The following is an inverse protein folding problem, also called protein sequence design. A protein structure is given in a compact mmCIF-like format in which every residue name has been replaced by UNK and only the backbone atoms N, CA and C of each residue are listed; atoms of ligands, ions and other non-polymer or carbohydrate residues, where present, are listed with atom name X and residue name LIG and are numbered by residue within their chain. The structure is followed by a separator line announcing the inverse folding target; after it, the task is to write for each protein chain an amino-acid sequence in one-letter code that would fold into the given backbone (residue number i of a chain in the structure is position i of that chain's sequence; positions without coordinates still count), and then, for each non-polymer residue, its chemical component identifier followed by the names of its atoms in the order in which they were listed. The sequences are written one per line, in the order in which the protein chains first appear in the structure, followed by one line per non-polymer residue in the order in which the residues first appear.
data_IF_366275045978
#
_entry.id   IF_366275045978
#
_cell.length_a   1.000
_cell.length_b   1.000
_cell.length_c   1.000
_cell.angle_alpha   90.00
_cell.angle_beta   90.00
_cell.angle_gamma   90.00
#
_symmetry.space_group_name_H-M   'P 1'
#
loop_
_entity.id
_entity.type
_entity.pdbx_description
1 polymer ?
#
# COMPACT_ATOMS: atom_id res chain seq x y z
N UNK A 1 -11.39 -12.17 -14.96
CA UNK A 1 -12.06 -12.25 -13.61
C UNK A 1 -12.78 -13.72 -13.47
N UNK A 2 -13.01 -14.36 -12.30
CA UNK A 2 -13.79 -15.59 -12.86
C UNK A 2 -14.81 -15.28 -12.79
N UNK A 3 -15.96 -15.74 -13.95
CA UNK A 3 -16.79 -15.11 -14.69
C UNK A 3 -17.70 -15.47 -14.22
N UNK A 4 -17.79 -17.21 -13.72
CA UNK A 4 -19.11 -18.11 -12.59
C UNK A 4 -19.15 -17.19 -11.28
N UNK A 5 -18.23 -17.34 -10.40
CA UNK A 5 -18.46 -16.06 -9.35
C UNK A 5 -18.79 -14.74 -10.02
N UNK A 6 -18.18 -14.57 -10.59
CA UNK A 6 -18.65 -13.07 -10.56
C UNK A 6 -19.97 -12.56 -10.98
N UNK A 7 -20.69 -13.57 -11.72
CA UNK A 7 -22.25 -13.62 -11.81
C UNK A 7 -23.08 -13.58 -10.97
N UNK A 8 -22.75 -14.76 -10.13
CA UNK A 8 -23.27 -15.51 -9.36
C UNK A 8 -23.48 -14.30 -7.78
N UNK A 9 -21.82 -13.32 -7.97
CA UNK A 9 -22.28 -12.30 -6.89
C UNK A 9 -23.24 -10.95 -7.42
N UNK A 10 -22.97 -11.36 -8.48
CA UNK A 10 -23.75 -9.91 -9.20
C UNK A 10 -25.37 -10.27 -9.03
N UNK A 11 -25.76 -11.34 -9.49
CA UNK A 11 -26.96 -11.88 -8.80
C UNK A 11 -27.72 -12.11 -7.43
N UNK A 12 -26.82 -11.72 -6.50
CA UNK A 12 -27.24 -11.83 -5.52
C UNK A 12 -26.73 -10.47 -4.40
N UNK A 13 -26.21 -9.36 -5.72
CA UNK A 13 -26.35 -7.97 -5.02
C UNK A 13 -27.68 -7.36 -4.99
N UNK A 14 -28.07 -6.99 -3.90
CA UNK A 14 -28.98 -5.71 -4.10
C UNK A 14 -27.83 -4.37 -2.47
N UNK A 15 -28.91 -3.25 -3.33
CA UNK A 15 -28.65 -2.33 -2.47
C UNK A 15 -28.70 -2.18 -1.04
N UNK A 16 -29.70 -3.09 -0.39
CA UNK A 16 -30.14 -3.54 1.05
C UNK A 16 -29.16 -3.95 1.44
N UNK A 17 -28.27 -5.12 0.81
CA UNK A 17 -27.92 -6.55 1.54
C UNK A 17 -26.13 -4.91 1.81
N UNK A 18 -25.47 -4.63 0.44
CA UNK A 18 -24.85 -3.13 0.74
C UNK A 18 -24.71 -2.59 1.71
N UNK A 19 -26.30 -2.04 2.46
CA UNK A 19 -26.28 -1.50 3.17
C UNK A 19 -26.18 -1.79 4.75
N UNK A 20 -26.59 -3.29 4.65
CA UNK A 20 -26.35 -4.09 5.78
C UNK A 20 -24.98 -4.27 5.89
N UNK A 21 -23.95 -4.18 5.07
CA UNK A 21 -22.64 -4.98 4.69
C UNK A 21 -21.97 -3.86 5.69
N UNK A 22 -22.49 -2.57 5.05
CA UNK A 22 -21.85 -0.72 6.01
C UNK A 22 -22.41 -1.06 7.44
N UNK A 23 -23.64 -1.16 7.43
CA UNK A 23 -24.18 -1.13 8.56
C UNK A 23 -23.39 -2.44 9.83
N UNK A 24 -23.01 -3.12 9.25
CA UNK A 24 -22.05 -3.93 10.42
C UNK A 24 -20.42 -3.67 10.72
N UNK A 25 -20.12 -2.92 9.62
CA UNK A 25 -18.58 -2.12 9.51
C UNK A 25 -18.92 -1.32 10.81
N UNK A 26 -19.94 -0.15 10.71
CA UNK A 26 -20.37 1.00 11.51
C UNK A 26 -20.77 0.58 13.22
N UNK A 27 -21.50 -0.74 12.73
CA UNK A 27 -21.71 -1.37 14.34
C UNK A 27 -20.66 -2.34 15.13
N UNK A 28 -19.45 -2.68 14.44
CA UNK A 28 -18.45 -3.19 15.25
C UNK A 28 -17.43 -1.90 15.23
N UNK A 29 -17.60 -1.04 14.26
CA UNK A 29 -16.46 -0.21 14.74
C UNK A 29 -16.82 1.07 14.28
N UNK A 30 -17.78 1.24 15.72
CA UNK A 30 -18.46 2.73 15.44
C UNK A 30 -17.54 4.33 15.02
N UNK A 31 -18.01 5.13 13.94
CA UNK A 31 -17.44 6.25 13.26
C UNK A 31 -15.57 5.30 12.91
N UNK A 32 -15.44 4.60 13.00
CA UNK A 32 -13.77 4.26 12.71
C UNK A 32 -13.91 4.19 10.92
N UNK A 33 -14.81 4.11 10.11
CA UNK A 33 -14.71 3.84 8.51
C UNK A 33 -15.11 5.19 8.18
N UNK A 34 -13.54 5.69 7.28
CA UNK A 34 -13.83 7.12 6.48
C UNK A 34 -13.23 7.42 5.17
N UNK A 35 -13.60 5.67 4.74
CA UNK A 35 -13.00 5.58 2.72
C UNK A 35 -14.63 5.05 2.88
N UNK A 36 -14.67 4.95 1.16
CA UNK A 36 -15.70 4.59 0.59
C UNK A 36 -14.75 2.92 0.52
N UNK A 37 -15.83 1.91 0.66
CA UNK A 37 -15.46 0.60 1.10
C UNK A 37 -16.63 0.17 -0.23
N UNK A 38 -15.85 -0.69 -1.62
CA UNK A 38 -16.67 -1.03 -2.82
C UNK A 38 -18.01 -1.76 -2.23
N UNK A 39 -18.52 -2.52 -3.02
CA UNK A 39 -19.47 -2.49 -3.19
C UNK A 39 -19.62 -4.52 -3.86
N UNK A 40 -18.03 -4.56 -4.23
CA UNK A 40 -17.95 -6.03 -4.46
C UNK A 40 -16.58 -6.39 -4.18
N UNK A 41 -16.10 -7.18 -3.88
CA UNK A 41 -14.79 -7.78 -4.13
C UNK A 41 -14.40 -8.22 -5.26
N UNK A 42 -12.89 -8.26 -5.83
CA UNK A 42 -12.59 -8.70 -6.92
C UNK A 42 -11.94 -9.94 -7.21
N UNK A 43 -12.45 -11.20 -7.97
CA UNK A 43 -12.50 -12.38 -8.33
C UNK A 43 -11.44 -12.96 -9.23
N UNK A 44 -10.04 -13.05 -8.46
CA UNK A 44 -8.83 -12.84 -9.27
C UNK A 44 -8.95 -14.34 -10.10
N UNK A 45 -8.51 -14.75 -11.68
CA UNK A 45 -8.04 -16.24 -11.63
C UNK A 45 -6.82 -16.79 -11.43
N UNK A 46 -6.75 -18.14 -11.60
CA UNK A 46 -5.22 -18.49 -11.15
C UNK A 46 -4.03 -18.15 -12.26
N UNK A 47 -5.09 -18.31 -13.94
CA UNK A 47 -3.70 -17.08 -14.73
C UNK A 47 -3.39 -15.95 -14.45
N UNK A 48 -4.08 -15.18 -13.91
CA UNK A 48 -3.94 -13.62 -13.37
C UNK A 48 -3.19 -13.73 -12.37
N UNK A 49 -3.29 -15.03 -11.39
CA UNK A 49 -2.28 -15.08 -10.10
C UNK A 49 -0.73 -15.09 -10.60
N UNK A 50 -1.06 -16.60 -11.45
CA UNK A 50 0.78 -16.47 -11.53
C UNK A 50 1.43 -15.87 -12.06
N UNK A 51 0.70 -14.63 -13.17
CA UNK A 51 1.26 -13.04 -13.76
C UNK A 51 1.72 -12.64 -12.38
N UNK A 52 0.37 -12.11 -11.40
CA UNK A 52 1.08 -11.24 -10.61
C UNK A 52 2.09 -11.81 -9.65
N UNK A 53 1.85 -13.01 -9.39
CA UNK A 53 3.07 -14.11 -8.55
C UNK A 53 4.96 -13.90 -9.05
N UNK A 54 4.66 -14.11 -10.55
CA UNK A 54 5.23 -13.93 -11.45
C UNK A 54 6.35 -12.51 -11.30
N UNK A 55 4.98 -11.25 -11.36
CA UNK A 55 5.74 -9.69 -10.94
C UNK A 55 6.19 -9.30 -10.02
N UNK A 56 5.92 -10.07 -8.86
CA UNK A 56 6.26 -9.92 -7.35
C UNK A 56 7.40 -10.84 -7.32
N UNK A 57 8.02 -11.92 -7.83
CA UNK A 57 9.32 -12.12 -7.79
C UNK A 57 10.65 -11.59 -8.66
N UNK A 58 9.98 -11.06 -9.53
CA UNK A 58 11.15 -10.03 -10.30
C UNK A 58 11.37 -9.10 -9.64
N UNK A 59 10.33 -8.52 -8.58
CA UNK A 59 10.71 -7.04 -7.88
C UNK A 59 11.55 -7.87 -6.63
N UNK A 60 10.88 -8.88 -6.39
CA UNK A 60 11.90 -9.37 -4.85
C UNK A 60 13.35 -9.45 -5.35
N UNK A 61 13.42 -10.41 -6.46
CA UNK A 61 14.90 -10.46 -6.66
C UNK A 61 15.56 -9.23 -6.95
N UNK A 62 15.27 -7.80 -7.81
CA UNK A 62 15.95 -6.72 -7.10
C UNK A 62 15.58 -6.05 -5.82
N UNK A 63 15.14 -5.89 -5.14
CA UNK A 63 15.21 -5.23 -3.84
C UNK A 63 15.98 -6.38 -3.15
N UNK A 64 16.12 -7.66 -3.17
CA UNK A 64 17.07 -8.47 -2.17
C UNK A 64 18.42 -8.29 -2.58
N UNK A 65 18.75 -7.51 -4.02
CA UNK A 65 20.13 -7.42 -4.41
C UNK A 65 21.48 -6.96 -3.28
N UNK A 66 22.27 -7.34 -3.34
CA UNK A 66 23.27 -6.72 -2.14
C UNK A 66 24.04 -5.57 -2.71
N UNK A 67 23.84 -4.67 -3.78
CA UNK A 67 23.86 -3.38 -3.99
C UNK A 67 22.45 -2.50 -4.09
N UNK A 68 21.33 -2.85 -3.89
CA UNK A 68 20.13 -2.21 -3.63
C UNK A 68 19.97 -1.11 -2.81
N UNK A 69 20.54 -0.84 -1.27
CA UNK A 69 21.13 0.09 -0.91
C UNK A 69 21.82 1.01 -0.72
N UNK A 70 22.79 0.75 -2.22
CA UNK A 70 23.79 1.94 -2.42
C UNK A 70 22.81 2.40 -3.71
N UNK A 71 22.52 1.43 -4.73
CA UNK A 71 21.57 1.89 -5.59
C UNK A 71 20.41 3.23 -5.36
N UNK A 72 20.02 2.77 -4.53
CA UNK A 72 18.64 4.12 -3.75
C UNK A 72 19.02 5.03 -2.62
N UNK A 73 20.40 5.32 -2.43
CA UNK A 73 21.24 5.61 -1.06
C UNK A 73 20.58 7.10 -1.15
N UNK A 74 20.67 7.69 -2.75
CA UNK A 74 20.04 9.10 -3.10
C UNK A 74 18.67 9.30 -3.82
N UNK A 75 17.82 8.47 -2.82
CA UNK A 75 16.24 8.31 -2.54
C UNK A 75 15.64 9.00 -1.38
N UNK A 76 16.79 9.04 -0.29
CA UNK A 76 16.76 9.45 1.04
C UNK A 76 16.97 10.54 1.14
N UNK A 77 16.19 11.68 1.30
CA UNK A 77 16.65 13.21 1.19
C UNK A 77 17.58 13.37 2.83
N UNK A 78 18.37 13.80 2.57
CA UNK A 78 19.58 13.64 3.92
C UNK A 78 19.24 14.40 5.18
N UNK A 79 18.04 15.41 5.07
CA UNK A 79 17.22 15.59 6.37
C UNK A 79 16.55 14.61 6.52
N UNK A 80 15.75 14.16 6.11
CA UNK A 80 14.62 12.85 6.54
C UNK A 80 15.57 11.61 6.69
N UNK A 81 16.87 11.69 6.94
CA UNK A 81 17.72 9.99 6.93
C UNK A 81 17.67 9.73 8.69
N UNK A 82 16.97 8.48 9.00
CA UNK A 82 16.52 8.02 9.90
C UNK A 82 18.08 6.94 10.43
N UNK A 83 18.28 6.96 11.42
CA UNK A 83 19.57 6.32 12.25
C UNK A 83 19.33 5.22 12.21
N UNK A 84 20.09 4.06 12.25
CA UNK A 84 19.95 2.61 12.60
C UNK A 84 19.34 2.65 11.73
N UNK A 85 19.32 2.51 10.30
CA UNK A 85 18.52 1.65 9.27
C UNK A 85 18.26 0.33 9.23
N UNK A 86 17.27 -1.03 9.30
CA UNK A 86 17.29 -1.83 9.21
C UNK A 86 17.71 -2.90 8.09
N UNK A 87 18.25 -4.29 7.51
CA UNK A 87 19.33 -4.74 6.87
C UNK A 87 17.85 -4.75 5.92
N UNK A 88 17.06 -5.13 6.03
CA UNK A 88 15.16 -5.21 5.07
C UNK A 88 14.58 -4.05 5.23
N UNK A 89 13.64 -4.07 4.52
CA UNK A 89 12.00 -3.29 5.12
C UNK A 89 11.15 -4.76 5.72
N UNK A 90 10.49 -4.06 6.64
CA UNK A 90 9.66 -5.14 7.63
C UNK A 90 8.14 -5.35 6.33
N UNK A 91 7.42 -4.28 5.54
CA UNK A 91 6.70 -4.28 4.87
C UNK A 91 6.79 -4.21 3.39
N UNK A 92 6.28 -4.53 2.51
CA UNK A 92 6.56 -4.14 1.13
C UNK A 92 4.84 -4.55 0.50
N UNK A 93 4.28 -3.17 0.01
CA UNK A 93 3.23 -2.94 -1.06
C UNK A 93 3.62 -2.70 -2.28
N UNK A 94 2.26 -3.80 -2.81
CA UNK A 94 3.00 -3.74 -4.60
C UNK A 94 1.96 -3.59 -5.54
N UNK A 95 1.64 -2.67 -5.95
CA UNK A 95 0.67 -2.18 -7.04
C UNK A 95 0.41 -2.83 -8.42
N UNK A 96 -0.40 -3.49 -8.83
CA UNK A 96 -0.81 -3.97 -10.31
C UNK A 96 -2.20 -3.24 -10.87
N UNK A 97 -2.34 -2.20 -11.78
CA UNK A 97 -3.19 -2.34 -12.79
C UNK A 97 -3.81 -3.59 -13.00
N UNK A 98 -4.79 -3.89 -13.51
CA UNK A 98 -4.85 -5.11 -14.28
C UNK A 98 -5.31 -4.31 -15.73
N UNK A 99 -4.51 -4.91 -16.69
CA UNK A 99 -4.56 -4.81 -17.92
C UNK A 99 -5.14 -5.77 -18.70
N UNK A 100 -5.09 -5.83 -20.26
CA UNK A 100 -5.44 -6.47 -21.19
C UNK A 100 -4.10 -6.52 -22.48
N UNK A 101 -3.33 -7.54 -22.46
CA UNK A 101 -2.62 -8.26 -23.84
C UNK A 101 -3.31 -8.03 -24.73
N UNK A 102 -2.65 -6.96 -25.90
CA UNK A 102 -3.53 -6.67 -26.95
C UNK A 102 -2.94 -8.00 -27.98
N UNK A 103 -1.92 -8.30 -27.64
CA UNK A 103 -2.01 -9.76 -29.13
C UNK A 103 -2.78 -11.02 -28.42
N UNK A 104 -2.59 -11.11 -26.67
CA UNK A 104 -3.71 -12.91 -26.74
C UNK A 104 -4.69 -12.22 -26.28
N UNK A 105 -5.36 -11.42 -25.73
CA UNK A 105 -6.37 -11.24 -25.11
C UNK A 105 -7.12 -11.48 -23.56
N UNK A 106 -5.48 -11.89 -23.30
CA UNK A 106 -5.42 -12.00 -21.85
C UNK A 106 -5.17 -11.33 -20.76
N UNK A 107 -5.73 -11.72 -19.65
CA UNK A 107 -5.17 -10.35 -18.63
C UNK A 107 -4.17 -10.57 -18.10
N UNK A 108 -3.51 -9.26 -17.89
CA UNK A 108 -1.67 -9.53 -17.37
C UNK A 108 -1.63 -8.18 -16.14
N UNK A 109 -0.75 -8.05 -15.07
CA UNK A 109 -1.03 -7.03 -14.36
C UNK A 109 0.37 -5.66 -15.17
N UNK A 110 0.48 -4.74 -14.35
CA UNK A 110 1.31 -3.97 -14.99
C UNK A 110 1.27 -2.94 -13.85
N UNK A 111 2.81 -2.90 -12.96
CA UNK A 111 2.99 -2.72 -12.15
C UNK A 111 3.22 -0.91 -11.81
N UNK A 112 2.11 0.04 -10.62
CA UNK A 112 1.90 1.25 -11.13
C UNK A 112 2.96 1.73 -9.88
N UNK A 113 2.42 1.01 -8.58
CA UNK A 113 3.11 1.65 -7.65
C UNK A 113 3.84 0.75 -6.22
N UNK A 114 4.95 0.94 -5.97
CA UNK A 114 5.53 -0.22 -5.01
C UNK A 114 6.00 0.78 -3.65
N UNK A 115 5.65 0.04 -2.35
CA UNK A 115 6.12 0.91 -1.38
C UNK A 115 6.61 0.07 -0.15
N UNK A 116 6.98 0.70 0.28
CA UNK A 116 8.31 0.02 1.82
C UNK A 116 7.41 0.40 2.83
N UNK A 117 6.38 0.00 3.34
CA UNK A 117 5.42 1.07 4.17
C UNK A 117 4.09 0.36 4.46
N UNK A 118 3.61 0.06 5.66
CA UNK A 118 2.64 -0.53 6.06
C UNK A 118 1.39 0.14 6.00
N UNK A 119 0.39 0.06 5.03
CA UNK A 119 -1.54 0.32 5.35
C UNK A 119 -1.98 -0.99 5.20
N UNK A 120 -3.06 -1.02 5.97
CA UNK A 120 -4.28 -1.83 5.67
C UNK A 120 -4.67 -3.35 6.12
N UNK A 121 -2.62 -3.84 7.05
CA UNK A 121 -3.13 -4.94 7.21
C UNK A 121 -3.83 -5.21 8.08
N UNK A 122 -4.40 -4.35 8.85
CA UNK A 122 -5.03 -4.41 9.94
C UNK A 122 -6.79 -5.36 9.43
N UNK A 123 -6.91 -3.92 8.55
CA UNK A 123 -8.77 -4.40 7.59
C UNK A 123 -8.73 -5.16 6.93
N UNK A 124 -7.24 -5.80 6.17
CA UNK A 124 -8.18 -7.29 5.41
C UNK A 124 -8.64 -8.33 6.01
N UNK A 125 -8.49 -9.11 6.81
CA UNK A 125 -8.82 -9.92 7.81
C UNK A 125 -9.99 -9.39 7.74
N UNK A 126 -10.55 -8.58 8.63
CA UNK A 126 -12.22 -8.02 9.00
C UNK A 126 -12.91 -7.82 7.42
N UNK A 127 -12.09 -7.25 6.59
CA UNK A 127 -13.44 -6.78 5.27
C UNK A 127 -13.44 -8.24 4.60
N UNK A 128 -12.59 -9.38 4.74
CA UNK A 128 -12.51 -10.25 3.69
C UNK A 128 -14.05 -11.28 4.70
N UNK A 129 -13.79 -11.37 6.11
CA UNK A 129 -14.72 -11.80 6.99
C UNK A 129 -15.69 -11.34 6.54
N UNK A 130 -16.16 -9.76 6.57
CA UNK A 130 -17.50 -9.08 6.04
C UNK A 130 -17.98 -9.44 5.15
N UNK A 131 -17.64 -9.47 4.21
CA UNK A 131 -17.94 -9.97 2.99
C UNK A 131 -18.58 -11.35 2.79
N UNK A 132 -17.63 -12.63 3.03
CA UNK A 132 -18.36 -13.59 3.11
C UNK A 132 -19.85 -13.33 3.81
N UNK A 133 -19.66 -12.82 5.03
CA UNK A 133 -21.10 -12.82 5.77
C UNK A 133 -22.49 -12.32 5.56
N UNK A 134 -21.94 -11.51 4.19
CA UNK A 134 -22.88 -10.95 3.60
C UNK A 134 -23.31 -10.69 1.99
N UNK A 135 -22.03 -11.77 1.90
CA UNK A 135 -22.52 -11.71 0.16
C UNK A 135 -21.98 -13.33 -0.36
N UNK A 136 -22.35 -13.90 -1.50
CA UNK A 136 -22.10 -15.28 -1.93
C UNK A 136 -20.36 -15.21 -2.15
N UNK A 137 -19.46 -15.81 -1.45
CA UNK A 137 -18.15 -15.70 -2.17
C UNK A 137 -17.88 -17.47 -1.80
N UNK A 138 -17.15 -17.85 -2.53
CA UNK A 138 -16.77 -19.57 -2.87
C UNK A 138 -15.73 -19.93 -2.36
N UNK A 139 -15.65 -20.83 -1.54
CA UNK A 139 -15.05 -21.52 -0.38
C UNK A 139 -13.62 -21.89 -1.70
N UNK A 140 -13.74 -22.07 -3.28
CA UNK A 140 -12.78 -22.30 -4.02
C UNK A 140 -11.50 -20.97 -4.54
N UNK A 141 -11.86 -19.99 -3.83
CA UNK A 141 -11.37 -18.52 -3.72
C UNK A 141 -10.64 -18.45 -2.07
N UNK A 142 -9.39 -17.81 -2.30
CA UNK A 142 -9.17 -17.36 -1.10
C UNK A 142 -8.20 -15.78 -0.93
N UNK A 143 -8.40 -15.26 0.17
CA UNK A 143 -7.47 -14.05 0.43
C UNK A 143 -6.25 -13.87 0.71
N UNK A 144 -5.79 -14.72 1.31
CA UNK A 144 -4.86 -15.35 2.22
C UNK A 144 -3.69 -15.83 1.09
N UNK A 145 -2.66 -16.04 1.80
CA UNK A 145 -1.28 -16.18 0.95
C UNK A 145 -0.55 -16.75 1.78
N UNK A 146 0.08 -18.27 1.94
CA UNK A 146 0.96 -19.30 2.78
C UNK A 146 0.30 -19.45 4.32
N UNK A 147 -0.96 -19.06 4.30
CA UNK A 147 -1.67 -19.63 5.15
C UNK A 147 -3.32 -19.56 5.01
N UNK A 148 -4.28 -20.70 5.73
CA UNK A 148 -5.21 -21.16 5.43
C UNK A 148 -6.16 -20.19 6.48
N UNK A 149 -5.89 -19.83 7.01
CA UNK A 149 -7.29 -18.56 8.26
C UNK A 149 -6.55 -17.59 8.69
N UNK A 150 -7.97 -16.43 8.84
CA UNK A 150 -7.32 -15.16 9.35
C UNK A 150 -6.91 -14.80 10.48
N UNK A 151 -6.74 -16.34 11.31
CA UNK A 151 -6.38 -15.94 12.69
C UNK A 151 -5.02 -16.83 12.78
N UNK A 152 -4.40 -17.47 11.79
CA UNK A 152 -3.16 -18.04 11.66
C UNK A 152 -2.48 -16.29 10.69
N UNK A 153 -3.33 -15.36 9.87
CA UNK A 153 -2.58 -14.12 9.76
C UNK A 153 -2.81 -13.43 10.30
N UNK A 154 -3.10 -13.38 11.27
CA UNK A 154 -3.35 -12.37 12.48
C UNK A 154 -2.36 -12.65 13.45
N UNK A 155 -1.85 -14.07 13.39
CA UNK A 155 -0.97 -14.46 14.78
C UNK A 155 0.29 -13.89 14.09
N UNK A 156 0.80 -14.38 12.35
CA UNK A 156 1.59 -13.54 11.59
C UNK A 156 2.24 -12.01 11.78
N UNK A 157 1.46 -11.51 11.77
CA UNK A 157 1.03 -10.19 11.83
C UNK A 157 2.03 -9.79 13.36
N UNK A 158 1.20 -10.50 14.45
CA UNK A 158 1.50 -10.23 15.98
C UNK A 158 2.69 -10.40 16.18
N UNK A 159 3.05 -11.61 15.43
CA UNK A 159 4.88 -11.83 15.74
C UNK A 159 5.50 -10.89 15.01
N UNK A 160 5.49 -10.65 14.21
CA UNK A 160 5.99 -9.33 12.95
C UNK A 160 6.33 -8.30 13.81
N UNK A 161 5.22 -7.66 14.50
CA UNK A 161 4.79 -6.28 15.11
C UNK A 161 5.59 -6.53 16.50
N UNK A 162 5.35 -7.32 17.62
CA UNK A 162 5.20 -7.30 18.99
C UNK A 162 7.05 -7.72 19.03
N UNK A 163 7.19 -8.99 18.21
CA UNK A 163 8.66 -9.74 18.79
C UNK A 163 8.55 -10.09 20.36
N UNK A 164 9.66 -9.70 20.86
CA UNK A 164 9.75 -10.05 22.08
C UNK A 164 8.88 -9.48 23.11
N UNK A 165 8.78 -8.08 22.75
CA UNK A 165 8.30 -6.84 23.66
C UNK A 165 6.23 -7.10 24.25
N UNK A 166 6.66 -6.70 25.19
CA UNK A 166 4.81 -7.06 25.74
C UNK A 166 4.56 -5.25 24.75
N UNK A 167 2.97 -6.06 24.68
CA UNK A 167 2.07 -5.25 23.78
C UNK A 167 2.09 -3.74 24.14
N UNK A 168 2.17 -3.31 25.39
CA UNK A 168 2.10 -1.78 26.20
C UNK A 168 3.75 -1.02 25.73
N UNK A 169 4.73 -1.63 25.45
CA UNK A 169 5.82 -1.30 25.02
C UNK A 169 6.21 -1.11 23.62
N UNK A 170 5.27 -1.27 22.92
CA UNK A 170 5.10 -1.54 21.31
C UNK A 170 3.77 -0.22 20.80
N UNK A 171 4.21 0.46 20.31
CA UNK A 171 3.04 1.60 19.84
C UNK A 171 3.25 1.34 17.95
N UNK A 172 1.55 1.90 17.43
CA UNK A 172 1.14 2.27 16.60
C UNK A 172 1.73 3.69 16.20
N UNK A 173 2.81 4.52 15.64
CA UNK A 173 3.06 5.52 15.56
C UNK A 173 2.24 6.63 14.20
N UNK A 174 1.76 7.58 14.88
CA UNK A 174 0.88 8.53 13.65
C UNK A 174 0.80 9.50 14.14
N UNK A 175 0.69 10.56 13.42
CA UNK A 175 0.50 11.95 13.54
C UNK A 175 -1.63 12.00 13.78
N UNK A 176 -2.23 12.87 14.67
CA UNK A 176 -3.09 12.76 15.11
C UNK A 176 -3.81 11.34 14.48
N UNK A 177 -3.92 10.72 15.16
CA UNK A 177 -4.40 8.76 14.76
C UNK A 177 -5.88 8.87 14.48
N UNK A 178 -6.43 9.74 15.55
CA UNK A 178 -8.18 9.74 15.29
C UNK A 178 -8.52 10.37 14.00
N UNK A 179 -7.81 11.46 13.54
CA UNK A 179 -7.99 12.31 11.96
C UNK A 179 -7.32 11.33 10.68
N UNK A 180 -7.37 10.50 11.25
CA UNK A 180 -6.39 9.35 9.65
C UNK A 180 -7.75 9.06 9.12
N UNK A 181 -7.74 8.47 7.81
CA UNK A 181 -8.81 7.83 7.28
C UNK A 181 -8.80 6.32 6.84
N UNK A 182 -7.82 5.98 7.51
CA UNK A 182 -7.66 4.58 7.76
C UNK A 182 -7.48 3.92 9.51
N UNK A 183 -8.04 5.20 10.59
CA UNK A 183 -8.46 4.30 11.68
C UNK A 183 -8.81 3.10 11.97
N UNK A 184 -9.85 2.99 11.15
CA UNK A 184 -10.15 1.93 11.53
C UNK A 184 -9.28 0.51 11.39
N UNK A 185 -8.27 0.34 10.65
CA UNK A 185 -7.11 -0.15 10.93
C UNK A 185 -6.45 -0.18 11.81
N UNK A 186 -6.40 0.79 12.42
CA UNK A 186 -5.69 1.36 13.85
C UNK A 186 -6.76 0.75 14.91
N UNK A 187 -7.85 0.96 14.88
CA UNK A 187 -8.63 -0.11 15.47
C UNK A 187 -8.67 -1.75 15.74
N UNK A 188 -8.91 -1.88 14.98
CA UNK A 188 -8.57 -3.53 14.13
C UNK A 188 -7.21 -3.91 14.65
N UNK A 189 -5.87 -3.10 14.68
CA UNK A 189 -4.82 -3.35 14.89
C UNK A 189 -4.36 -3.21 16.74
N UNK A 190 -5.15 -3.21 17.16
CA UNK A 190 -5.27 -2.64 18.59
C UNK A 190 -6.36 -3.97 18.75
N UNK A 191 -7.53 -4.38 18.43
CA UNK A 191 -8.04 -5.51 18.67
C UNK A 191 -7.23 -6.72 18.78
N UNK A 192 -6.44 -7.01 17.55
CA UNK A 192 -5.67 -8.10 16.93
C UNK A 192 -4.31 -8.36 17.36
N UNK A 193 -3.58 -7.03 17.96
CA UNK A 193 -2.14 -6.99 18.32
C UNK A 193 -1.84 -6.46 19.57
N UNK A 194 -3.06 -5.97 20.10
CA UNK A 194 -3.01 -5.03 21.58
C UNK A 194 -2.22 -3.79 21.85
N UNK A 195 -1.85 -2.68 21.04
CA UNK A 195 -0.74 -2.33 20.54
C UNK A 195 -1.88 -0.67 20.48
N UNK A 196 -1.67 0.56 21.27
CA UNK A 196 -2.14 1.50 21.37
C UNK A 196 -1.22 2.84 19.98
N UNK A 197 -2.44 3.48 19.05
CA UNK A 197 -1.87 4.07 18.04
C UNK A 197 -1.47 5.23 19.10
N UNK A 198 -0.56 5.94 18.77
CA UNK A 198 0.32 6.91 19.63
C UNK A 198 0.36 8.18 18.97
N UNK A 199 0.07 9.05 19.21
CA UNK A 199 0.26 10.31 18.29
C UNK A 199 1.46 10.79 18.41
N UNK A 200 2.05 11.16 17.27
CA UNK A 200 3.89 11.81 17.70
C UNK A 200 4.17 12.95 18.57
N UNK A 201 2.72 13.87 18.68
CA UNK A 201 2.71 14.67 19.68
C UNK A 201 2.85 14.71 21.16
N UNK A 202 2.99 13.38 21.26
CA UNK A 202 2.47 12.32 23.08
C UNK A 202 3.77 11.74 23.30
N UNK A 203 4.56 11.58 22.27
CA UNK A 203 5.57 10.94 22.48
C UNK A 203 7.09 12.08 23.53
N UNK A 204 6.88 11.29 24.82
CA UNK A 204 8.34 11.95 25.89
C UNK A 204 9.78 11.32 25.08
N UNK A 205 11.19 12.11 25.34
CA UNK A 205 12.16 11.41 24.92
C UNK A 205 12.78 12.17 25.95
N UNK A 206 13.47 10.97 26.83
CA UNK A 206 14.77 11.40 28.05
C UNK A 206 15.79 10.86 27.47
N UNK A 207 16.54 11.35 26.73
CA UNK A 207 18.14 11.20 26.43
C UNK A 207 17.70 10.24 25.36
N UNK A 208 17.90 8.45 24.77
CA UNK A 208 17.37 8.04 24.17
C UNK A 208 16.36 6.98 24.24
N UNK A 209 16.26 7.36 25.42
CA UNK A 209 14.51 6.51 25.70
C UNK A 209 13.69 7.46 25.10
N UNK A 210 12.74 6.46 24.41
CA UNK A 210 11.05 7.38 24.48
C UNK A 210 9.87 6.54 25.04
N UNK A 211 9.06 7.42 25.82
CA UNK A 211 7.98 7.33 26.74
C UNK A 211 6.57 7.78 25.90
N UNK A 212 5.47 7.39 26.47
CA UNK A 212 4.48 7.64 26.02
C UNK A 212 3.36 7.26 27.43
N UNK A 213 2.12 8.09 28.03
CA UNK A 213 1.58 7.96 28.65
C UNK A 213 0.15 7.18 28.48
N UNK A 214 0.09 6.14 29.64
CA UNK A 214 -1.62 4.98 29.59
C UNK A 214 -1.86 4.97 30.71
N UNK A 215 -3.23 5.37 30.95
CA UNK A 215 -3.56 5.13 32.25
C UNK A 215 -2.75 5.32 33.35
N UNK A 216 -1.87 6.97 33.26
CA UNK A 216 -1.55 7.52 33.71
C UNK A 216 -0.29 7.67 34.27
N UNK A 217 0.30 5.99 33.94
CA UNK A 217 1.46 5.51 34.09
C UNK A 217 2.51 6.14 32.95
N UNK A 218 3.58 6.45 32.77
CA UNK A 218 4.69 6.23 31.95
C UNK A 218 5.21 5.26 31.74
N UNK A 219 4.84 4.40 30.30
CA UNK A 219 5.40 2.95 29.91
C UNK A 219 6.48 3.43 28.83
N UNK A 220 7.64 2.90 28.99
CA UNK A 220 8.66 2.98 28.04
C UNK A 220 8.62 2.13 26.51
N UNK A 221 8.45 3.33 25.24
CA UNK A 221 8.48 2.42 24.11
C UNK A 221 9.65 1.67 23.72
N UNK A 222 9.29 0.32 22.93
CA UNK A 222 10.72 -0.48 22.96
C UNK A 222 10.71 -0.70 21.46
N UNK A 223 9.57 -0.64 21.16
CA UNK A 223 8.98 -0.93 19.47
C UNK A 223 8.53 0.45 18.60
N UNK A 224 8.41 0.59 18.00
CA UNK A 224 6.95 1.30 16.82
C UNK A 224 7.03 0.67 15.88
N UNK A 225 5.85 0.34 15.36
CA UNK A 225 5.30 0.12 14.57
C UNK A 225 4.80 1.45 13.71
N UNK A 226 5.52 1.77 12.77
CA UNK A 226 5.43 3.15 11.83
C UNK A 226 4.15 3.17 11.46
N UNK A 227 3.19 4.28 11.43
CA UNK A 227 2.41 4.77 10.21
C UNK A 227 2.32 5.75 9.95
N UNK A 228 3.26 6.54 10.38
CA UNK A 228 3.97 8.27 10.10
C UNK A 228 4.87 8.19 8.70
N UNK A 229 4.42 9.11 7.40
CA UNK A 229 5.45 9.50 6.60
C UNK A 229 6.02 10.93 6.57
N UNK A 230 7.39 11.32 6.16
CA UNK A 230 8.03 12.89 6.15
C UNK A 230 6.84 13.41 5.55
N UNK A 231 6.10 13.34 4.07
CA UNK A 231 5.52 14.27 3.37
C UNK A 231 4.18 14.75 4.54
N UNK A 232 3.80 13.93 5.95
CA UNK A 232 2.59 14.48 6.51
C UNK A 232 2.99 15.44 7.57
N UNK A 233 4.68 15.55 8.13
CA UNK A 233 5.24 16.30 8.82
C UNK A 233 5.50 17.39 8.07
N UNK A 234 5.99 17.46 6.61
CA UNK A 234 6.04 18.85 6.26
C UNK A 234 4.89 19.46 5.94
N UNK A 235 3.52 18.95 5.64
CA UNK A 235 2.73 19.38 5.79
C UNK A 235 2.00 20.15 7.10
N UNK A 236 2.73 20.46 8.22
CA UNK A 236 2.49 20.44 9.76
C UNK A 236 3.91 21.52 10.12
N UNK A 237 4.07 22.56 9.79
CA UNK A 237 5.29 23.12 9.57
C UNK A 237 5.33 23.47 11.69
N UNK A 238 4.51 23.79 12.06
CA UNK A 238 4.35 24.26 13.25
C UNK A 238 4.27 23.30 14.20
N UNK A 239 4.41 21.89 13.97
CA UNK A 239 4.27 20.97 14.81
C UNK A 239 5.15 20.67 16.08
N UNK A 240 5.06 20.79 17.17
CA UNK A 240 6.02 20.29 18.02
C UNK A 240 5.94 18.82 18.50
N UNK A 241 6.83 18.82 18.90
CA UNK A 241 7.20 17.23 19.01
C UNK A 241 8.43 16.96 20.05
N UNK A 242 8.38 16.27 20.84
CA UNK A 242 9.46 16.02 21.97
C UNK A 242 10.57 15.20 20.96
N UNK A 243 9.76 14.52 20.36
CA UNK A 243 11.14 13.21 19.08
C UNK A 243 10.87 13.49 17.88
N UNK A 244 11.36 13.65 17.00
CA UNK A 244 11.69 13.38 16.14
C UNK A 244 12.08 12.17 15.04
N UNK A 245 11.76 12.29 13.81
CA UNK A 245 11.73 10.77 13.21
C UNK A 245 13.64 10.53 13.12
N UNK A 246 14.35 11.63 12.92
CA UNK A 246 16.16 11.28 12.51
C UNK A 246 16.06 11.22 14.06
N UNK A 247 15.72 11.60 15.01
CA UNK A 247 16.87 11.13 16.39
C UNK A 247 17.33 9.55 16.51
N UNK A 248 18.14 9.94 16.91
CA UNK A 248 19.11 8.56 17.65
C UNK A 248 18.44 8.27 18.70
N UNK A 249 17.64 7.23 18.92
CA UNK A 249 17.01 6.87 20.13
C UNK A 249 16.58 5.27 19.97
N UNK A 250 16.54 4.53 21.09
CA UNK A 250 17.12 3.30 21.55
C UNK A 250 15.51 2.59 21.49
N UNK A 251 14.95 2.40 20.37
CA UNK A 251 13.81 1.62 19.79
C UNK A 251 14.51 0.47 18.35
N UNK A 252 13.39 -0.05 18.46
CA UNK A 252 13.21 -1.29 17.03
C UNK A 252 11.99 -0.66 16.08
N UNK A 253 12.60 -0.16 15.10
CA UNK A 253 11.40 -0.24 13.89
C UNK A 253 11.10 -1.04 13.21
N UNK A 254 9.20 -1.25 13.14
CA UNK A 254 8.98 -2.38 12.34
C UNK A 254 8.22 -1.60 11.45
N UNK A 255 9.20 -1.68 10.31
CA UNK A 255 8.52 -0.59 9.02
C UNK A 255 9.33 0.44 8.97
N UNK A 256 10.68 0.94 9.51
CA UNK A 256 11.98 1.88 9.35
C UNK A 256 11.40 2.58 8.53
N UNK A 257 11.54 4.13 8.59
CA UNK A 257 11.30 5.19 7.70
C UNK A 257 11.83 5.33 6.49
N UNK A 258 13.29 4.97 6.54
CA UNK A 258 13.96 5.22 5.09
C UNK A 258 13.80 3.80 3.87
N UNK A 259 12.89 2.91 4.62
CA UNK A 259 12.33 2.07 3.48
C UNK A 259 11.52 2.60 2.01
N UNK A 260 10.64 3.44 3.25
CA UNK A 260 9.08 4.11 2.55
C UNK A 260 10.05 5.47 1.56
N UNK A 261 11.27 5.85 1.58
CA UNK A 261 11.68 6.27 0.31
C UNK A 261 12.48 5.28 -0.67
N UNK A 262 13.33 4.25 -0.33
CA UNK A 262 14.49 3.26 -1.03
C UNK A 262 13.52 2.44 -2.18
N UNK A 263 12.53 1.68 -1.48
CA UNK A 263 11.15 1.20 -1.93
C UNK A 263 10.07 2.04 -2.21
N UNK A 264 10.37 2.91 -3.51
CA UNK A 264 9.65 4.05 -4.24
C UNK A 264 9.47 4.32 -5.24
N UNK A 265 8.57 5.15 -5.90
CA UNK A 265 8.79 5.08 -7.70
C UNK A 265 10.13 5.52 -8.01
N UNK A 266 11.47 5.78 -6.90
CA UNK A 266 12.81 5.89 -7.45
C UNK A 266 13.37 4.46 -7.48
N UNK A 267 12.71 3.35 -7.36
CA UNK A 267 13.00 1.52 -7.77
C UNK A 267 12.83 1.58 -9.05
N UNK A 268 11.66 1.78 -9.38
CA UNK A 268 10.88 1.63 -10.83
C UNK A 268 11.78 1.18 -12.32
N UNK A 269 13.20 2.67 -12.25
CA UNK A 269 14.06 2.20 -13.57
C UNK A 269 15.04 1.23 -13.31
N UNK A 270 15.33 0.42 -11.90
CA UNK A 270 16.37 -0.80 -11.90
C UNK A 270 15.46 -1.80 -11.82
N UNK A 271 13.63 -2.05 -11.96
CA UNK A 271 13.34 -3.40 -11.95
C UNK A 271 13.36 -3.68 -14.01
N UNK A 272 13.27 -5.48 -13.73
CA UNK A 272 13.19 -5.64 -15.00
C UNK A 272 12.04 -6.73 -15.14
N UNK A 273 11.06 -6.83 -15.65
CA UNK A 273 9.85 -7.22 -15.69
C UNK A 273 9.15 -7.36 -16.96
N UNK A 274 8.67 -8.01 -17.67
CA UNK A 274 7.26 -7.68 -18.51
C UNK A 274 6.19 -7.04 -17.84
N UNK A 275 6.09 -7.19 -16.69
CA UNK A 275 4.95 -6.71 -15.66
C UNK A 275 5.31 -5.11 -15.27
N UNK A 276 6.46 -4.81 -15.77
CA UNK A 276 7.07 -3.27 -15.18
C UNK A 276 6.76 -2.24 -16.16
N UNK A 277 6.27 -1.36 -16.39
CA UNK A 277 6.29 -0.45 -17.16
C UNK A 277 7.55 0.29 -17.49
N UNK A 278 8.17 0.24 -18.57
CA UNK A 278 9.67 0.66 -18.79
C UNK A 278 9.74 1.97 -17.91
N UNK A 279 10.37 2.53 -17.33
CA UNK A 279 10.69 3.70 -16.55
C UNK A 279 12.18 4.23 -16.38
N UNK A 280 12.54 5.90 -16.94
CA UNK A 280 13.69 5.99 -16.95
C UNK A 280 13.76 7.67 -16.08
N UNK A 281 15.09 7.77 -15.14
CA UNK A 281 15.13 8.75 -14.75
C UNK A 281 15.33 9.97 -15.94
N UNK A 282 14.70 10.93 -15.63
CA UNK A 282 14.88 12.36 -16.95
C UNK A 282 16.67 12.31 -16.95
N UNK A 283 17.25 12.83 -15.78
CA UNK A 283 18.41 12.93 -15.88
C UNK A 283 19.08 12.16 -16.96
N UNK A 284 19.17 10.44 -17.36
CA UNK A 284 19.59 9.67 -17.70
C UNK A 284 19.13 9.49 -19.32
N UNK A 285 18.25 10.33 -19.75
CA UNK A 285 17.61 10.21 -21.16
C UNK A 285 18.47 11.48 -21.69
N UNK A 286 19.21 10.78 -22.92
CA UNK A 286 20.16 11.99 -23.95
C UNK A 286 19.19 12.08 -25.11
N UNK A 287 18.20 11.42 -25.80
CA UNK A 287 16.83 11.86 -26.42
C UNK A 287 15.86 11.84 -25.46
N UNK A 288 14.39 12.59 -26.38
CA UNK A 288 13.57 11.91 -25.47
C UNK A 288 12.56 11.14 -26.38
N UNK A 289 11.83 10.27 -25.84
CA UNK A 289 10.95 9.59 -26.82
C UNK A 289 10.24 10.14 -27.53
N UNK A 290 10.44 9.86 -29.05
CA UNK A 290 9.36 10.52 -30.00
C UNK A 290 7.82 10.04 -29.71
N UNK A 291 7.12 9.63 -29.42
CA UNK A 291 6.18 8.74 -28.41
C UNK A 291 5.46 9.37 -27.33
N UNK A 292 5.83 10.58 -26.76
CA UNK A 292 5.98 11.33 -25.47
C UNK A 292 3.99 10.71 -25.14
N UNK A 293 3.45 10.81 -26.27
CA UNK A 293 2.17 10.47 -25.66
C UNK A 293 1.82 9.29 -24.98
N UNK A 294 2.49 8.32 -25.12
CA UNK A 294 2.77 6.85 -23.93
C UNK A 294 3.40 6.78 -23.05
N UNK A 295 3.79 8.42 -22.61
CA UNK A 295 4.44 8.47 -21.47
C UNK A 295 3.89 9.18 -20.40
N UNK A 296 3.89 8.96 -19.20
CA UNK A 296 3.52 9.74 -17.96
C UNK A 296 4.87 10.44 -17.48
N UNK A 297 5.15 11.34 -16.88
CA UNK A 297 5.83 12.48 -15.49
C UNK A 297 5.32 12.31 -14.52
N UNK A 298 6.79 11.59 -13.80
CA UNK A 298 5.94 11.46 -12.46
C UNK A 298 7.22 12.11 -11.27
N UNK A 299 7.20 13.34 -10.13
CA UNK A 299 8.11 13.57 -9.42
C UNK A 299 8.44 12.34 -8.55
N UNK A 300 9.89 12.22 -8.39
CA UNK A 300 9.91 11.38 -7.46
C UNK A 300 9.90 11.22 -6.21
N UNK A 301 10.05 12.77 -5.30
CA UNK A 301 9.47 12.86 -3.81
C UNK A 301 8.07 13.25 -3.34
N UNK A 302 7.13 12.70 -4.56
CA UNK A 302 5.89 13.37 -4.62
C UNK A 302 4.64 11.68 -4.08
N UNK A 303 4.04 11.83 -3.49
CA UNK A 303 2.75 10.51 -3.03
C UNK A 303 1.88 11.14 -3.19
N UNK A 304 1.22 9.87 -3.30
CA UNK A 304 -0.62 10.10 -3.72
C UNK A 304 -1.28 10.34 -4.95
N UNK A 305 0.15 10.41 -6.03
CA UNK A 305 -0.54 10.64 -7.35
C UNK A 305 -0.24 12.24 -7.54
N UNK A 306 0.12 13.25 -6.36
CA UNK A 306 0.60 14.74 -6.58
C UNK A 306 1.38 14.27 -8.04
N UNK A 307 1.21 15.61 -8.50
CA UNK A 307 2.18 16.26 -9.53
C UNK A 307 2.64 15.46 -10.68
N UNK A 308 1.81 14.58 -10.86
CA UNK A 308 1.87 12.94 -11.96
C UNK A 308 1.15 14.05 -13.03
N UNK A 309 1.74 14.08 -14.08
CA UNK A 309 1.67 14.62 -15.36
C UNK A 309 1.32 13.53 -16.43
N UNK A 310 -0.20 13.08 -16.74
CA UNK A 310 -0.72 12.00 -17.65
C UNK A 310 -0.30 12.29 -18.81
N UNK A 311 -0.30 13.50 -19.65
CA UNK A 311 -0.36 14.03 -20.87
C UNK A 311 1.04 14.87 -20.88
N UNK A 312 2.43 14.04 -20.81
CA UNK A 312 3.49 14.65 -20.80
C UNK A 312 3.52 15.74 -22.45
N UNK A 313 3.91 16.97 -22.58
CA UNK A 313 4.60 17.45 -23.29
C UNK A 313 5.73 17.74 -23.64
N UNK A 314 6.96 18.02 -24.97
CA UNK A 314 7.92 18.41 -24.53
C UNK A 314 8.28 19.73 -23.86
N UNK A 315 7.39 20.74 -24.19
CA UNK A 315 7.51 21.92 -23.18
C UNK A 315 7.38 21.42 -22.11
N UNK A 316 6.49 20.34 -20.82
CA UNK A 316 6.81 20.25 -19.85
C UNK A 316 8.13 19.71 -19.17
N UNK A 317 8.68 18.78 -20.28
CA UNK A 317 10.25 18.72 -19.94
C UNK A 317 11.50 19.94 -19.72
N UNK A 318 10.61 20.51 -21.03
CA UNK A 318 11.92 21.83 -20.90
C UNK A 318 11.66 22.79 -20.11
N UNK A 319 10.43 22.54 -19.56
CA UNK A 319 10.52 23.54 -18.45
C UNK A 319 11.23 23.22 -17.21
N UNK A 320 11.67 22.03 -16.59
CA UNK A 320 12.00 21.45 -15.82
C UNK A 320 13.62 21.15 -15.75
N UNK A 321 14.10 22.28 -14.92
CA UNK A 321 15.58 22.65 -14.57
C UNK A 321 16.23 21.67 -15.17
N UNK A 322 17.63 21.92 -15.57
CA UNK A 322 18.30 20.33 -16.07
C UNK A 322 19.22 19.99 -14.80
N UNK A 323 19.35 20.29 -13.59
CA UNK A 323 19.67 20.10 -12.49
C UNK A 323 18.69 19.20 -11.27
N UNK A 324 17.51 19.58 -11.46
CA UNK A 324 16.17 19.18 -11.17
C UNK A 324 15.68 17.77 -12.21
N UNK A 325 16.38 17.64 -12.84
CA UNK A 325 16.20 16.51 -14.24
C UNK A 325 15.78 14.91 -12.81
N UNK A 326 17.16 15.22 -12.30
CA UNK A 326 16.96 13.48 -11.45
C UNK A 326 16.03 13.27 -10.73
N UNK A 327 15.32 14.30 -10.41
CA UNK A 327 13.77 14.00 -9.24
C UNK A 327 12.87 13.36 -9.76
N UNK A 328 12.78 13.58 -11.37
CA UNK A 328 11.42 13.08 -12.30
C UNK A 328 11.92 11.74 -13.08
N UNK A 329 10.96 11.03 -13.23
CA UNK A 329 10.65 9.51 -13.60
C UNK A 329 9.89 9.79 -14.95
N UNK A 330 10.53 9.61 -16.38
CA UNK A 330 9.58 9.40 -17.31
C UNK A 330 9.11 7.98 -17.32
N UNK A 331 8.16 7.31 -16.91
CA UNK A 331 7.47 6.19 -17.31
C UNK A 331 6.43 5.73 -18.58
N UNK A 332 6.30 4.44 -19.38
CA UNK A 332 5.61 4.11 -20.54
C UNK A 332 3.96 4.21 -19.29
N UNK A 333 2.59 4.86 -19.83
CA UNK A 333 1.65 4.21 -20.15
C UNK A 333 1.21 3.36 -19.60
N UNK A 334 0.27 2.82 -18.36
CA UNK A 334 -0.29 1.48 -18.99
C UNK A 334 -1.87 1.94 -18.66
N UNK A 335 -2.55 1.05 -19.38
CA UNK A 335 -4.08 0.95 -19.63
C UNK A 335 -4.71 0.28 -19.18
N UNK A 336 -5.53 0.55 -18.13
CA UNK A 336 -6.31 -0.08 -17.36
C UNK A 336 -7.30 -1.05 -18.32
N UNK A 337 -7.44 -1.87 -18.13
CA UNK A 337 -8.74 -2.52 -18.45
C UNK A 337 -9.96 -2.92 -17.64
N UNK A 338 -11.26 -2.81 -18.02
CA UNK A 338 -12.67 -2.88 -16.92
C UNK A 338 -13.08 -3.71 -16.46
N UNK A 339 -12.64 -4.47 -16.10
CA UNK A 339 -12.85 -6.11 -15.75
C UNK A 339 -14.00 -6.46 -14.96
N UNK A 340 -14.28 -5.51 -14.33
CA UNK A 340 -15.50 -5.43 -13.09
C UNK A 340 -16.03 -5.35 -13.62
N UNK A 341 -16.93 -6.45 -14.14
CA UNK A 341 -18.04 -6.18 -14.34
C UNK A 341 -19.29 -5.94 -13.10
N UNK A 342 -20.01 -5.14 -13.40
CA UNK A 342 -21.38 -4.81 -12.52
C UNK A 342 -23.10 -5.00 -13.23
N UNK A 343 -23.84 -5.27 -11.98
CA UNK A 343 -25.25 -5.77 -12.69
C UNK A 343 -25.96 -5.11 -13.39
N UNK A 344 -25.09 -3.54 -13.96
CA UNK A 344 -25.87 -2.86 -15.26
C UNK A 344 -25.18 -3.48 -16.49
N UNK A 345 -24.28 -4.42 -16.46
CA UNK A 345 -23.14 -4.46 -17.10
C UNK A 345 -21.69 -3.40 -17.48
N UNK A 346 -22.17 -2.72 -16.83
CA UNK A 346 -21.01 -1.79 -17.09
C UNK A 346 -19.93 -2.35 -16.68
N UNK A 347 -18.49 -2.17 -16.89
CA UNK A 347 -17.12 -2.03 -16.31
C UNK A 347 -16.59 -1.50 -15.62
N UNK A 348 -15.74 -1.98 -14.85
CA UNK A 348 -14.80 -1.28 -14.04
C UNK A 348 -13.81 -1.42 -13.62
N UNK A 349 -12.44 -0.49 -13.75
CA UNK A 349 -11.29 -1.02 -13.51
C UNK A 349 -11.33 -1.20 -12.18
N UNK A 350 -9.78 -2.10 -12.23
CA UNK A 350 -9.26 -2.40 -10.80
C UNK A 350 -7.43 -2.59 -10.81
N UNK A 351 -7.50 -2.35 -8.95
CA UNK A 351 -5.83 -2.11 -9.35
C UNK A 351 -5.87 -3.14 -7.95
N UNK A 352 -4.75 -4.34 -7.82
CA UNK A 352 -4.43 -5.00 -6.87
C UNK A 352 -2.95 -5.17 -6.51
N UNK A 353 -3.59 -4.64 -4.92
CA UNK A 353 -2.24 -4.28 -4.22
C UNK A 353 -2.07 -5.78 -3.40
N UNK A 354 -0.60 -6.18 -3.68
CA UNK A 354 -0.21 -7.48 -2.74
C UNK A 354 0.59 -6.59 -1.76
N UNK A 355 0.56 -7.98 -0.46
CA UNK A 355 0.88 -7.66 0.60
C UNK A 355 1.87 -8.36 1.02
N UNK A 356 2.88 -7.92 1.85
CA UNK A 356 3.86 -8.74 1.91
C UNK A 356 4.63 -8.54 3.32
N UNK A 357 4.91 -9.14 4.63
CA UNK A 357 5.71 -9.15 5.21
C UNK A 357 7.43 -9.86 5.17
N UNK A 358 8.48 -8.97 5.60
CA UNK A 358 9.58 -9.30 6.12
C UNK A 358 10.06 -9.64 7.15
N UNK A 359 9.86 -10.99 7.68
CA UNK A 359 10.39 -11.42 9.18
C UNK A 359 11.85 -11.02 9.12
N UNK A 360 12.88 -11.07 10.19
CA UNK A 360 14.15 -10.83 10.11
C UNK A 360 15.17 -12.40 9.86
N UNK A 361 14.19 -13.74 10.41
CA UNK A 361 14.45 -15.04 9.86
C UNK A 361 14.39 -15.59 8.70
N UNK A 362 13.88 -14.74 7.37
CA UNK A 362 13.30 -15.03 6.21
C UNK A 362 14.35 -14.15 5.46
N UNK A 363 14.49 -15.09 4.05
CA UNK A 363 15.27 -14.70 3.35
C UNK A 363 14.96 -13.99 2.09
N UNK A 364 14.08 -13.62 2.14
CA UNK A 364 12.88 -12.54 0.96
C UNK A 364 11.46 -12.34 1.85
N UNK A 365 10.83 -11.29 1.66
CA UNK A 365 9.44 -11.31 1.89
C UNK A 365 8.81 -12.09 1.29
N UNK A 366 7.28 -12.50 2.24
CA UNK A 366 6.41 -13.15 2.22
C UNK A 366 5.39 -12.46 1.87
N UNK A 367 4.39 -12.79 0.58
CA UNK A 367 3.11 -12.46 0.77
C UNK A 367 2.24 -13.26 1.39
N UNK A 368 1.10 -12.15 2.11
CA UNK A 368 0.51 -12.78 3.00
C UNK A 368 -0.73 -12.68 3.20
N UNK A 369 -1.41 -11.19 2.26
CA UNK A 369 -2.79 -10.82 1.91
C UNK A 369 -2.58 -9.85 0.49
N UNK A 370 -3.54 -9.19 0.56
CA UNK A 370 -4.09 -8.17 -0.54
C UNK A 370 -4.81 -7.61 -0.39
N UNK A 371 -5.38 -6.09 -0.56
CA UNK A 371 -6.62 -4.93 -1.42
C UNK A 371 -6.41 -5.06 -2.63
N UNK A 372 -7.67 -4.47 -3.03
CA UNK A 372 -7.81 -4.06 -3.84
C UNK A 372 -8.29 -2.70 -4.13
N UNK A 373 -8.43 -1.77 -5.76
CA UNK A 373 -9.19 -0.66 -5.49
C UNK A 373 -9.64 -0.65 -6.92
N UNK A 374 -11.04 -0.23 -6.94
CA UNK A 374 -12.07 -0.36 -7.88
C UNK A 374 -12.19 1.52 -8.29
N UNK A 375 -12.27 2.12 -9.63
CA UNK A 375 -12.48 3.30 -10.12
C UNK A 375 -12.79 2.92 -11.36
N UNK A 376 -13.79 4.07 -11.64
CA UNK A 376 -14.22 4.75 -13.00
C UNK A 376 -13.42 5.47 -13.99
N UNK A 377 -12.49 6.37 -12.99
CA UNK A 377 -11.67 7.50 -13.46
C UNK A 377 -10.71 7.17 -14.37
N UNK A 378 -9.86 7.90 -14.93
CA UNK A 378 -8.74 7.64 -15.75
C UNK A 378 -7.00 7.51 -14.25
N UNK A 379 -8.01 7.89 -13.32
CA UNK A 379 -6.71 7.81 -12.06
C UNK A 379 -7.53 7.30 -11.10
N UNK A 380 -7.39 5.80 -10.68
CA UNK A 380 -7.00 5.50 -9.07
C UNK A 380 -6.54 5.87 -7.86
N UNK A 381 -7.28 6.16 -7.24
CA UNK A 381 -7.71 7.61 -5.96
C UNK A 381 -8.85 7.52 -5.20
N UNK A 382 -8.56 7.66 -3.84
CA UNK A 382 -9.95 8.13 -2.74
C UNK A 382 -10.58 9.01 -3.27
N UNK A 383 -9.67 9.98 -3.77
CA UNK A 383 -9.79 11.27 -4.10
C UNK A 383 -10.56 11.61 -5.32
N UNK A 384 -10.69 10.96 -6.80
CA UNK A 384 -11.13 11.34 -7.49
C UNK A 384 -12.31 10.70 -8.61
N UNK A 385 -12.74 9.87 -7.54
CA UNK A 385 -14.29 8.42 -7.12
C UNK A 385 -15.32 9.14 -6.27
N UNK A 386 -15.41 10.38 -6.10
CA UNK A 386 -16.12 9.98 -4.73
C UNK A 386 -17.93 10.02 -4.91
N UNK A 387 -18.25 10.29 -6.44
CA UNK A 387 -19.81 10.42 -7.02
C UNK A 387 -20.18 9.25 -7.49
N UNK A 388 -19.01 8.06 -7.84
CA UNK A 388 -19.19 7.04 -8.30
C UNK A 388 -19.46 5.88 -7.77
N UNK A 389 -20.88 5.21 -8.15
CA UNK A 389 -20.82 3.58 -7.80
C UNK A 389 -20.05 3.04 -8.14
N UNK A 390 -19.83 1.57 -7.49
CA UNK A 390 -18.46 0.80 -7.70
C UNK A 390 -17.40 0.76 -8.04
N UNK A 391 -16.88 1.99 -6.90
CA UNK A 391 -15.08 2.39 -6.64
C UNK A 391 -15.42 2.34 -5.27
N UNK A 392 -13.81 2.59 -5.00
CA UNK A 392 -12.98 2.69 -3.35
C UNK A 392 -12.52 1.34 -3.28
N UNK A 393 -12.03 1.06 -2.14
CA UNK A 393 -10.93 0.16 -1.36
C UNK A 393 -12.10 -0.98 -1.27
N UNK A 394 -11.26 -2.17 -1.25
CA UNK A 394 -12.11 -3.49 -1.39
C UNK A 394 -11.04 -4.27 -1.13
N UNK A 395 -11.06 -5.68 -1.01
CA UNK A 395 -10.26 -6.90 -1.15
C UNK A 395 -10.50 -7.79 -2.49
N UNK A 396 -9.82 -8.47 -3.01
CA UNK A 396 -9.35 -9.67 -3.68
C UNK A 396 -9.55 -10.69 -2.92
N UNK A 397 -10.03 -11.82 -3.67
CA UNK A 397 -10.34 -13.20 -3.78
C UNK A 397 -9.59 -14.11 -5.03
N UNK A 398 -8.46 -14.57 -4.78
CA UNK A 398 -7.80 -15.52 -5.72
C UNK A 398 -8.29 -17.05 -5.37
N UNK A 399 -8.62 -16.78 -6.79
CA UNK A 399 -8.75 -18.88 -7.33
C UNK A 399 -7.44 -19.79 -6.91
N UNK A 400 -7.81 -20.85 -5.64
CA UNK A 400 -7.16 -22.12 -5.60
C UNK A 400 -6.20 -22.87 -6.15
#
# INVERSE_FOLDING_TARGET
MISSIRAAYNAAFTPERYAAFLAKIDADYPGQLDFRVAETPVFVPKLLTDKLLSACDDIVATITRPDYKALTMAAIPPHQRVPNETPHTTFLAVDFAVCQNEQSGELEPQLIELQGFPSLYGFQAYLSETYRANFPVSDSVSHLFGVDTNANYIARLRNLILGDCQPEEVILLEIFPEKQKTRVDFALTKAYVGIDAVCLTKIRKEGRALYYEKDGRQIRIKRIYNRLIFDELEALPDLKTDFQLTDDVDVTWVGHPNWFFRISKYTLPFLNSPYVPKSYFLSDLTELPVDLDNYVLKPLFSFAGSGVLIHVTPADIAAIPAAERGNYLLQRKVRYEPVVTTPNGSGVKCEIRLLFIWPDSDDKPQLITNLARLSRGEMIGVRFNKDFDWVGGTIAFFEQ
#
